data_IF_750701135995
#
_entry.id   IF_750701135995
#
_cell.length_a   1.000
_cell.length_b   1.000
_cell.length_c   1.000
_cell.angle_alpha   90.00
_cell.angle_beta   90.00
_cell.angle_gamma   90.00
#
_symmetry.space_group_name_H-M   'P 1'
#
loop_
_entity.id
_entity.type
_entity.pdbx_description
1 polymer ?
#
# COMPACT_ATOMS: atom_id res chain seq x y z
N UNK A 1 -13.05 6.31 -10.88
CA UNK A 1 -13.52 7.86 -10.38
C UNK A 1 -13.31 7.59 -9.16
N UNK A 2 -12.61 8.72 -8.55
CA UNK A 2 -12.20 8.67 -7.37
C UNK A 2 -12.94 9.10 -6.23
N UNK A 3 -13.32 8.42 -5.73
CA UNK A 3 -14.73 8.59 -4.21
C UNK A 3 -14.00 9.35 -3.50
N UNK A 4 -14.15 10.08 -3.04
CA UNK A 4 -13.27 11.07 -1.87
C UNK A 4 -14.07 10.22 -0.30
N UNK A 5 -12.26 9.72 -0.18
CA UNK A 5 -12.13 9.04 1.14
C UNK A 5 -12.87 9.79 1.95
N UNK A 6 -12.89 10.81 2.23
CA UNK A 6 -13.77 11.52 3.26
C UNK A 6 -14.91 11.76 3.15
N UNK A 7 -15.83 11.75 2.05
CA UNK A 7 -17.31 11.82 1.54
C UNK A 7 -17.32 10.35 2.15
N UNK A 8 -16.73 9.31 1.89
CA UNK A 8 -16.90 7.94 2.30
C UNK A 8 -17.13 7.51 3.40
N UNK A 9 -16.17 7.97 4.68
CA UNK A 9 -16.27 7.95 5.77
C UNK A 9 -17.30 8.63 6.56
N UNK A 10 -17.94 10.11 5.87
CA UNK A 10 -19.12 10.47 6.54
C UNK A 10 -20.27 9.62 6.15
N UNK A 11 -20.45 8.87 4.38
CA UNK A 11 -21.21 7.96 4.26
C UNK A 11 -21.49 6.46 5.32
N UNK A 12 -20.27 6.03 5.96
CA UNK A 12 -20.00 4.77 7.02
C UNK A 12 -20.82 5.32 8.39
N UNK A 13 -19.97 6.75 8.59
CA UNK A 13 -20.66 6.89 9.97
C UNK A 13 -21.91 7.56 10.27
N UNK A 14 -22.52 7.85 9.58
CA UNK A 14 -24.30 8.37 9.07
C UNK A 14 -24.87 6.98 9.15
N UNK A 15 -24.48 6.17 8.21
CA UNK A 15 -25.04 4.50 8.24
C UNK A 15 -24.93 4.01 9.28
N UNK A 16 -23.96 4.12 10.60
CA UNK A 16 -23.96 3.28 11.78
C UNK A 16 -25.00 4.52 12.52
N UNK A 17 -24.66 5.46 12.90
CA UNK A 17 -25.69 6.75 13.45
C UNK A 17 -27.38 6.05 13.11
N UNK A 18 -27.61 5.51 11.58
CA UNK A 18 -29.05 5.26 11.67
C UNK A 18 -29.32 3.95 11.92
N UNK A 19 -28.28 2.89 11.12
CA UNK A 19 -28.94 1.66 11.95
C UNK A 19 -29.10 1.18 13.25
N UNK A 20 -28.27 2.48 14.48
CA UNK A 20 -28.40 1.32 15.58
C UNK A 20 -29.59 1.82 16.46
N UNK A 21 -30.47 3.06 16.05
CA UNK A 21 -31.67 3.28 16.60
C UNK A 21 -32.91 1.94 15.89
N UNK A 22 -32.36 1.93 14.74
CA UNK A 22 -33.67 0.91 14.01
C UNK A 22 -33.33 -0.52 14.24
N UNK A 23 -31.95 -1.03 14.84
CA UNK A 23 -32.13 -2.36 15.33
C UNK A 23 -32.31 -2.32 16.65
N UNK A 24 -32.31 -1.08 17.37
CA UNK A 24 -32.62 -1.42 18.92
C UNK A 24 -34.27 -1.41 19.34
N UNK A 25 -34.76 -0.48 18.22
CA UNK A 25 -36.61 -0.48 18.38
C UNK A 25 -37.21 -1.96 17.71
N UNK A 26 -36.45 -2.18 16.48
CA UNK A 26 -36.74 -3.51 15.89
C UNK A 26 -36.29 -4.69 16.98
N UNK A 27 -35.50 -4.76 17.56
CA UNK A 27 -35.41 -5.80 18.53
C UNK A 27 -36.18 -5.91 19.02
N UNK A 28 -36.40 -4.91 20.02
CA UNK A 28 -37.13 -4.33 21.13
C UNK A 28 -38.77 -5.23 21.27
N UNK A 29 -39.05 -4.66 19.25
CA UNK A 29 -40.86 -4.57 19.27
C UNK A 29 -40.54 -6.23 19.01
N UNK A 30 -39.19 -7.18 18.52
CA UNK A 30 -39.58 -8.50 17.99
C UNK A 30 -39.73 -8.91 19.90
N UNK A 31 -38.79 -8.61 20.89
CA UNK A 31 -38.74 -9.42 21.98
C UNK A 31 -39.68 -9.40 22.67
N UNK A 32 -40.61 -8.25 22.88
CA UNK A 32 -41.72 -7.26 23.77
C UNK A 32 -42.97 -8.62 23.60
N UNK A 33 -42.63 -9.20 22.99
CA UNK A 33 -43.83 -10.02 22.86
C UNK A 33 -45.07 -9.24 22.16
N UNK A 34 -45.30 -8.23 21.47
CA UNK A 34 -46.26 -6.77 20.97
C UNK A 34 -46.92 -7.91 20.02
N UNK A 35 -48.54 -7.82 19.95
CA UNK A 35 -49.11 -8.35 19.07
C UNK A 35 -49.30 -7.56 17.79
N UNK A 36 -48.09 -7.66 16.89
CA UNK A 36 -47.54 -7.39 15.53
C UNK A 36 -48.33 -8.02 14.77
N UNK A 37 -49.43 -7.63 13.42
CA UNK A 37 -49.54 -8.44 12.22
C UNK A 37 -48.43 -9.35 11.62
N UNK A 38 -48.59 -10.83 11.40
CA UNK A 38 -48.17 -11.46 10.76
C UNK A 38 -47.43 -10.86 9.44
N UNK A 39 -47.99 -10.09 8.74
CA UNK A 39 -47.27 -8.90 7.84
C UNK A 39 -46.62 -8.25 7.90
N UNK A 40 -46.61 -7.24 9.17
CA UNK A 40 -45.93 -6.11 10.20
C UNK A 40 -44.72 -6.74 10.32
N UNK A 41 -44.61 -8.23 11.23
CA UNK A 41 -43.53 -8.18 11.51
C UNK A 41 -42.88 -9.22 10.34
N UNK A 42 -42.84 -9.55 8.93
CA UNK A 42 -42.72 -10.17 7.83
C UNK A 42 -41.36 -8.72 7.33
N UNK A 43 -42.01 -7.78 7.50
CA UNK A 43 -41.41 -6.33 6.88
C UNK A 43 -40.37 -5.61 8.07
N UNK A 44 -41.21 -5.96 9.33
CA UNK A 44 -39.79 -5.42 10.33
C UNK A 44 -38.69 -6.78 10.12
N UNK A 45 -38.65 -7.95 9.94
CA UNK A 45 -37.66 -8.89 9.85
C UNK A 45 -36.78 -8.33 8.76
N UNK A 46 -37.32 -7.58 7.68
CA UNK A 46 -36.67 -7.67 6.88
C UNK A 46 -35.80 -6.21 6.94
N UNK A 47 -36.21 -4.86 7.62
CA UNK A 47 -35.59 -3.89 7.84
C UNK A 47 -34.42 -4.13 8.87
N UNK A 48 -35.08 -4.55 9.95
CA UNK A 48 -33.81 -5.13 10.77
C UNK A 48 -32.66 -6.14 10.11
N UNK A 49 -32.93 -6.87 9.57
CA UNK A 49 -31.85 -7.84 8.91
C UNK A 49 -31.10 -7.03 7.58
N UNK A 50 -31.62 -6.01 7.25
CA UNK A 50 -30.77 -4.80 6.14
C UNK A 50 -30.58 -3.52 7.35
N UNK A 51 -30.35 -3.39 8.11
CA UNK A 51 -29.50 -2.51 9.09
C UNK A 51 -28.56 -3.31 9.65
N UNK A 52 -29.12 -5.00 9.97
CA UNK A 52 -28.15 -5.50 10.63
C UNK A 52 -26.61 -5.89 9.84
N UNK A 53 -26.76 -6.28 8.50
CA UNK A 53 -25.86 -6.04 7.42
C UNK A 53 -24.99 -4.74 7.00
N UNK A 54 -25.77 -3.56 7.13
CA UNK A 54 -25.30 -1.96 7.07
C UNK A 54 -24.28 -2.10 8.36
N UNK A 55 -24.68 -2.36 9.35
CA UNK A 55 -24.11 -2.24 10.87
C UNK A 55 -22.87 -3.21 10.74
N UNK A 56 -22.88 -4.97 10.25
CA UNK A 56 -21.99 -5.57 10.23
C UNK A 56 -20.49 -4.48 9.09
N UNK A 57 -20.93 -4.67 7.93
CA UNK A 57 -20.18 -3.93 6.79
C UNK A 57 -19.14 -2.82 7.27
N UNK A 58 -20.19 -1.94 8.44
CA UNK A 58 -19.81 -1.24 8.87
C UNK A 58 -18.77 -1.12 10.09
N UNK A 59 -19.13 -2.48 11.03
CA UNK A 59 -17.98 -2.96 12.13
C UNK A 59 -16.85 -3.53 11.71
N UNK A 60 -17.15 -4.28 9.98
CA UNK A 60 -16.10 -4.50 9.54
C UNK A 60 -15.21 -3.66 8.71
N UNK A 61 -15.58 -2.73 8.34
CA UNK A 61 -14.60 -1.74 8.38
C UNK A 61 -13.80 -0.73 9.19
N UNK A 62 -14.36 -0.49 10.03
CA UNK A 62 -14.14 0.39 11.30
C UNK A 62 -13.18 -0.57 11.76
N UNK A 63 -13.61 -2.29 12.37
CA UNK A 63 -12.31 -2.98 12.78
C UNK A 63 -11.36 -3.10 11.65
N UNK A 64 -11.22 -3.01 10.55
CA UNK A 64 -10.20 -3.01 9.44
C UNK A 64 -9.41 -1.57 9.41
N UNK A 65 -10.06 -0.50 9.95
CA UNK A 65 -9.34 0.81 10.26
C UNK A 65 -8.64 0.58 11.48
N UNK A 66 -9.03 -0.36 12.78
CA UNK A 66 -8.29 -0.04 14.04
C UNK A 66 -7.45 -1.33 13.86
N UNK A 67 -7.44 -2.48 13.44
CA UNK A 67 -6.71 -3.66 13.30
C UNK A 67 -5.46 -3.34 12.50
N UNK A 68 -3.96 -2.84 12.77
CA UNK A 68 -3.18 -2.98 12.10
C UNK A 68 -2.96 -3.83 11.44
N UNK A 69 -3.37 -4.34 10.35
CA UNK A 69 -3.26 -5.66 9.48
C UNK A 69 -1.48 -5.90 8.67
N UNK A 70 -0.87 -4.98 9.03
CA UNK A 70 0.86 -5.40 9.38
C UNK A 70 1.44 -5.56 10.54
N UNK A 71 0.76 -5.60 11.47
CA UNK A 71 0.95 -6.79 12.65
C UNK A 71 0.58 -7.96 13.29
N UNK A 72 -0.81 -8.14 12.63
CA UNK A 72 -1.49 -9.98 12.39
C UNK A 72 -0.70 -10.57 11.70
N UNK A 73 -0.84 -10.31 10.56
CA UNK A 73 -0.07 -10.94 9.29
C UNK A 73 1.03 -11.63 9.64
N UNK A 74 2.10 -10.78 10.23
CA UNK A 74 3.68 -11.27 10.59
C UNK A 74 3.20 -12.37 11.89
N UNK A 75 2.34 -12.44 12.70
CA UNK A 75 2.52 -13.34 13.63
C UNK A 75 2.01 -14.84 13.34
N UNK A 76 0.94 -14.53 12.53
CA UNK A 76 0.10 -15.65 11.63
C UNK A 76 1.27 -16.76 11.12
N UNK A 77 2.25 -15.82 10.01
CA UNK A 77 3.39 -15.85 9.02
C UNK A 77 4.54 -16.92 9.88
N UNK A 78 4.93 -16.88 11.32
CA UNK A 78 5.42 -17.56 12.04
C UNK A 78 5.65 -18.54 12.86
N UNK A 79 4.32 -19.15 12.61
CA UNK A 79 3.81 -20.28 13.67
C UNK A 79 3.80 -21.59 12.58
N UNK A 80 4.00 -21.03 11.28
CA UNK A 80 3.76 -22.30 9.89
C UNK A 80 5.00 -22.79 9.76
N UNK A 81 5.93 -21.90 9.82
CA UNK A 81 7.32 -22.85 9.60
C UNK A 81 8.09 -24.38 10.65
N UNK A 82 7.73 -25.13 10.55
CA UNK A 82 8.39 -26.38 10.15
C UNK A 82 7.25 -27.72 9.70
N UNK A 83 8.59 -28.25 9.35
CA UNK A 83 8.62 -29.78 9.24
C UNK A 83 7.96 -30.22 7.61
N UNK A 84 8.99 -30.53 6.80
CA UNK A 84 8.99 -32.09 5.60
C UNK A 84 8.54 -30.95 4.25
N UNK A 85 9.89 -31.56 3.46
CA UNK A 85 9.76 -32.47 2.26
C UNK A 85 9.13 -33.96 1.80
N UNK A 86 7.96 -33.74 0.53
CA UNK A 86 8.95 -33.98 -0.14
C UNK A 86 7.66 -34.74 -1.62
N UNK A 87 8.46 -34.56 -2.54
CA UNK A 87 8.15 -34.77 -3.74
C UNK A 87 6.53 -35.48 -4.26
N UNK A 88 5.37 -34.59 -5.10
CA UNK A 88 5.00 -35.60 -6.40
C UNK A 88 4.60 -34.33 -7.22
N UNK A 89 5.13 -34.53 -8.51
CA UNK A 89 4.55 -34.13 -9.73
C UNK A 89 2.93 -34.77 -9.89
N UNK A 90 2.34 -33.55 -9.87
CA UNK A 90 1.28 -33.11 -10.53
C UNK A 90 0.77 -31.91 -11.24
N UNK A 91 0.43 -31.67 -12.46
CA UNK A 91 -0.03 -30.76 -13.14
C UNK A 91 -0.70 -29.42 -12.42
N UNK A 92 -0.03 -28.14 -12.51
CA UNK A 92 -0.84 -27.17 -13.24
C UNK A 92 -2.13 -26.10 -11.66
N UNK A 93 -1.30 -25.88 -11.16
CA UNK A 93 -1.73 -25.16 -9.65
C UNK A 93 -0.60 -23.92 -9.54
N UNK A 94 -0.31 -22.68 -10.04
CA UNK A 94 0.47 -21.65 -9.40
C UNK A 94 0.44 -21.53 -8.36
N UNK A 95 1.19 -21.66 -7.43
CA UNK A 95 1.57 -21.54 -5.72
C UNK A 95 1.54 -20.24 -6.16
N UNK A 96 0.93 -19.26 -5.00
CA UNK A 96 1.17 -18.33 -4.16
C UNK A 96 2.82 -17.50 -4.37
N UNK A 97 3.63 -18.22 -3.94
CA UNK A 97 4.86 -17.98 -4.26
C UNK A 97 5.62 -17.61 -5.29
N UNK A 98 4.93 -18.21 -6.42
CA UNK A 98 5.32 -17.99 -7.69
C UNK A 98 4.57 -16.66 -8.43
N UNK A 99 3.77 -16.37 -8.29
CA UNK A 99 2.87 -15.63 -8.53
C UNK A 99 3.37 -14.11 -7.78
N UNK A 100 3.71 -14.08 -6.49
CA UNK A 100 4.61 -13.12 -5.76
C UNK A 100 6.24 -12.93 -6.60
N UNK A 101 6.92 -13.73 -7.21
CA UNK A 101 8.02 -13.99 -7.45
C UNK A 101 8.23 -13.42 -9.06
N UNK A 102 6.89 -14.02 -9.73
CA UNK A 102 6.74 -13.20 -11.23
C UNK A 102 6.59 -12.01 -11.29
N UNK A 103 5.53 -11.52 -9.89
CA UNK A 103 5.24 -10.26 -10.10
C UNK A 103 6.72 -9.30 -9.86
N UNK A 104 7.14 -9.94 -8.73
CA UNK A 104 8.48 -8.78 -8.69
C UNK A 104 9.50 -8.95 -9.80
N UNK A 105 9.43 -10.02 -10.74
CA UNK A 105 10.76 -10.01 -11.63
C UNK A 105 10.21 -9.00 -12.71
N UNK A 106 8.27 -9.27 -12.88
CA UNK A 106 7.59 -7.77 -13.98
C UNK A 106 8.03 -6.55 -13.38
N UNK A 107 7.91 -6.34 -12.09
CA UNK A 107 7.66 -4.82 -11.51
C UNK A 107 9.47 -4.64 -12.39
N UNK A 108 10.57 -5.57 -11.83
CA UNK A 108 12.48 -4.84 -11.34
C UNK A 108 12.37 -4.66 -13.34
N UNK A 109 11.78 -5.62 -14.20
CA UNK A 109 11.83 -5.40 -15.81
C UNK A 109 11.32 -3.86 -16.57
N UNK A 110 10.25 -3.79 -15.73
CA UNK A 110 9.41 -2.40 -16.07
C UNK A 110 10.05 -1.51 -15.58
N UNK A 111 10.79 -1.22 -14.47
CA UNK A 111 12.09 0.08 -13.87
C UNK A 111 12.70 0.08 -14.54
N UNK A 112 13.34 -1.11 -15.12
CA UNK A 112 15.20 -0.84 -16.02
C UNK A 112 14.63 -0.78 -17.46
N UNK A 113 13.32 -1.28 -17.90
CA UNK A 113 13.37 -0.59 -19.28
C UNK A 113 12.61 0.39 -19.56
N UNK A 114 12.09 1.31 -18.43
CA UNK A 114 11.47 2.69 -18.16
C UNK A 114 11.98 3.84 -17.75
N UNK A 115 13.12 3.14 -16.79
CA UNK A 115 13.93 4.35 -15.95
C UNK A 115 15.04 4.27 -16.09
N UNK A 116 15.63 3.18 -16.35
CA UNK A 116 17.31 2.89 -16.14
C UNK A 116 18.06 3.20 -17.36
N UNK A 117 19.17 4.12 -17.49
CA UNK A 117 19.46 3.98 -18.54
C UNK A 117 20.68 3.04 -19.40
N UNK A 118 20.35 2.69 -20.47
CA UNK A 118 21.28 1.69 -21.05
C UNK A 118 22.63 1.95 -20.43
N UNK A 119 23.14 2.62 -20.50
CA UNK A 119 24.84 2.08 -19.63
C UNK A 119 24.64 1.24 -18.48
N UNK A 120 23.85 1.56 -17.45
CA UNK A 120 23.70 1.21 -16.13
C UNK A 120 22.51 -0.23 -15.98
N UNK A 121 21.83 -0.83 -17.08
CA UNK A 121 20.88 -1.97 -17.71
C UNK A 121 21.61 -3.23 -16.63
N UNK A 122 22.42 -3.14 -16.83
CA UNK A 122 23.22 -4.16 -16.01
C UNK A 122 23.43 -4.61 -15.07
N UNK A 123 23.37 -2.99 -14.31
CA UNK A 123 24.31 -2.92 -12.93
C UNK A 123 22.33 -3.15 -11.69
N UNK A 124 23.04 -3.50 -10.36
CA UNK A 124 21.93 -3.50 -9.71
C UNK A 124 21.29 -2.16 -9.14
N UNK A 125 20.50 -1.52 -10.06
CA UNK A 125 20.40 -0.17 -10.00
C UNK A 125 18.56 -0.44 -9.07
N UNK A 126 18.17 -1.37 -9.40
CA UNK A 126 16.43 -1.57 -9.05
C UNK A 126 16.70 -1.75 -6.92
N UNK A 127 17.48 -3.04 -7.30
CA UNK A 127 18.14 -3.57 -5.56
C UNK A 127 18.99 -2.58 -4.99
N UNK A 128 19.36 -1.39 -5.86
CA UNK A 128 20.05 -0.44 -5.18
C UNK A 128 18.53 0.16 -4.35
N UNK A 129 17.82 0.72 -4.88
CA UNK A 129 16.19 1.64 -4.43
C UNK A 129 15.52 0.86 -3.62
N UNK A 130 15.57 -0.64 -3.35
CA UNK A 130 14.59 -0.93 -2.70
C UNK A 130 15.63 -1.39 -1.53
N UNK A 131 17.16 -1.40 -1.13
CA UNK A 131 17.72 -1.87 -0.41
C UNK A 131 17.76 0.06 0.61
N UNK A 132 18.30 0.89 -0.35
CA UNK A 132 17.79 2.11 0.22
C UNK A 132 16.73 2.89 0.94
N UNK A 133 14.89 2.13 0.33
CA UNK A 133 13.86 2.31 0.89
C UNK A 133 13.91 1.20 2.36
N UNK A 134 14.14 0.20 2.10
CA UNK A 134 14.53 -0.34 3.62
C UNK A 134 15.11 -0.18 4.47
N UNK A 135 16.08 0.31 4.45
CA UNK A 135 16.67 1.35 5.94
C UNK A 135 16.03 2.90 5.90
N UNK A 136 15.43 3.73 5.20
CA UNK A 136 15.01 4.97 5.06
C UNK A 136 13.45 4.85 4.66
N UNK A 137 12.29 4.31 5.31
CA UNK A 137 11.18 4.38 5.30
C UNK A 137 10.86 6.05 5.32
N UNK A 138 9.87 6.47 4.47
CA UNK A 138 9.59 7.90 4.37
C UNK A 138 9.67 8.69 3.31
N UNK A 139 8.50 9.30 2.64
CA UNK A 139 8.68 9.64 1.30
C UNK A 139 9.37 11.26 0.73
N UNK A 140 9.79 11.61 1.73
CA UNK A 140 11.01 12.52 1.53
C UNK A 140 12.07 11.97 1.12
N UNK A 141 12.71 10.57 1.23
CA UNK A 141 14.06 10.09 1.01
C UNK A 141 14.13 9.40 -0.44
N UNK A 142 12.46 9.60 -0.88
CA UNK A 142 11.92 8.59 -2.26
C UNK A 142 12.38 9.46 -3.34
N UNK A 143 11.78 10.58 -3.52
CA UNK A 143 11.62 11.37 -4.49
C UNK A 143 13.23 11.99 -4.25
N UNK A 144 13.67 12.22 -3.41
CA UNK A 144 15.37 12.68 -3.48
C UNK A 144 16.53 11.33 -4.14
N UNK A 145 16.28 10.77 -3.81
CA UNK A 145 16.26 9.32 -4.32
C UNK A 145 16.76 9.28 -5.58
N UNK A 146 15.21 9.58 -6.33
CA UNK A 146 15.11 9.00 -7.52
C UNK A 146 15.90 10.62 -8.22
N UNK A 147 15.37 11.57 -7.94
CA UNK A 147 16.42 12.54 -8.42
C UNK A 147 17.87 12.85 -8.59
N UNK A 148 18.71 12.23 -7.28
CA UNK A 148 19.93 11.43 -7.29
C UNK A 148 20.22 10.76 -8.32
N UNK A 149 19.75 9.49 -8.52
CA UNK A 149 19.77 8.68 -9.57
C UNK A 149 19.50 9.69 -11.16
N UNK A 150 18.74 10.40 -11.28
CA UNK A 150 18.42 11.01 -12.53
C UNK A 150 19.22 12.87 -12.93
N UNK A 151 19.96 12.70 -11.71
CA UNK A 151 21.47 13.83 -12.16
C UNK A 151 22.32 12.94 -12.56
N UNK A 152 22.26 14.28 -13.57
CA UNK A 152 23.40 14.47 -14.78
C UNK A 152 24.76 13.55 -14.25
N UNK A 153 25.17 13.97 -12.87
CA UNK A 153 26.29 13.33 -12.23
C UNK A 153 26.23 11.42 -11.87
N UNK A 154 25.20 10.84 -11.70
CA UNK A 154 24.90 9.75 -11.97
C UNK A 154 24.76 9.21 -12.86
N UNK A 155 23.39 9.99 -13.40
CA UNK A 155 23.14 9.32 -14.77
C UNK A 155 22.33 7.72 -14.86
N UNK A 156 22.04 7.43 -13.91
CA UNK A 156 21.32 5.83 -13.83
C UNK A 156 20.23 5.92 -14.04
N UNK A 157 19.22 6.81 -14.21
CA UNK A 157 18.03 7.57 -14.18
C UNK A 157 18.00 8.22 -15.83
N UNK A 158 16.97 7.73 -16.39
CA UNK A 158 16.70 8.56 -17.81
C UNK A 158 15.63 9.66 -17.26
N UNK A 159 14.94 9.54 -16.24
CA UNK A 159 13.75 10.11 -15.75
C UNK A 159 13.36 9.55 -13.78
N UNK A 160 12.65 10.27 -13.26
CA UNK A 160 11.70 9.97 -12.14
C UNK A 160 10.73 10.13 -12.45
N UNK A 161 10.38 8.83 -12.09
CA UNK A 161 8.63 7.88 -11.72
C UNK A 161 7.67 8.94 -11.52
N UNK A 162 6.37 8.88 -12.42
CA UNK A 162 5.47 9.19 -11.36
C UNK A 162 5.07 8.67 -10.19
N UNK A 163 4.08 9.42 -9.24
CA UNK A 163 3.64 9.11 -7.77
C UNK A 163 3.32 7.36 -8.28
N UNK A 164 2.27 6.96 -9.28
CA UNK A 164 1.45 6.12 -9.77
C UNK A 164 2.19 5.10 -9.69
N UNK A 165 3.54 5.39 -10.36
CA UNK A 165 4.40 4.08 -11.03
C UNK A 165 5.31 3.91 -9.86
N UNK A 166 5.88 4.51 -9.29
CA UNK A 166 6.52 5.00 -7.57
C UNK A 166 6.02 3.81 -6.77
N UNK A 167 4.05 4.11 -6.46
CA UNK A 167 3.81 2.97 -5.29
C UNK A 167 3.63 1.70 -5.78
N UNK A 168 3.35 1.47 -7.37
CA UNK A 168 3.38 0.12 -8.05
C UNK A 168 4.27 -0.75 -7.77
N UNK A 169 5.68 0.25 -7.46
CA UNK A 169 6.83 -0.87 -8.06
C UNK A 169 7.35 -0.67 -6.56
N UNK A 170 7.08 0.09 -5.14
CA UNK A 170 8.16 0.17 -3.96
C UNK A 170 6.99 -0.38 -3.27
N UNK A 171 5.86 0.21 -3.20
CA UNK A 171 4.40 0.18 -2.19
C UNK A 171 4.08 1.58 -1.96
N UNK A 172 2.89 1.68 -1.30
CA UNK A 172 2.67 3.23 -0.86
C UNK A 172 3.23 3.54 0.14
N UNK A 173 3.30 2.63 1.63
CA UNK A 173 4.20 2.39 2.63
C UNK A 173 5.35 3.38 2.67
N UNK A 174 6.67 2.31 1.34
CA UNK A 174 7.44 3.27 0.88
C UNK A 174 7.81 4.54 0.24
N UNK A 175 6.71 5.26 -0.54
CA UNK A 175 6.28 6.19 -1.51
C UNK A 175 6.11 7.42 -0.38
N UNK A 176 4.97 7.01 0.29
CA UNK A 176 4.37 7.69 1.44
C UNK A 176 2.91 8.66 0.24
N UNK A 177 2.32 10.10 0.83
CA UNK A 177 1.27 10.68 0.23
C UNK A 177 1.56 10.92 -1.35
N UNK A 178 0.93 11.49 -1.78
CA UNK A 178 0.71 11.48 -3.24
C UNK A 178 1.05 13.16 -3.44
N UNK A 179 0.79 14.11 -2.20
CA UNK A 179 0.58 15.49 -2.23
C UNK A 179 2.22 15.98 -1.54
N UNK A 180 2.94 14.86 -0.67
CA UNK A 180 4.32 15.03 -0.83
C UNK A 180 5.20 14.79 -1.39
N UNK A 181 5.13 13.91 -2.27
CA UNK A 181 6.05 13.27 -3.88
C UNK A 181 5.50 14.05 -4.86
N UNK A 182 4.87 14.89 -4.38
CA UNK A 182 4.40 16.10 -5.99
C UNK A 182 4.98 17.18 -5.80
N UNK A 183 5.10 17.53 -4.30
CA UNK A 183 4.84 19.09 -3.46
C UNK A 183 7.06 18.50 -3.68
N UNK A 184 7.58 17.62 -3.06
CA UNK A 184 9.20 17.55 -3.51
C UNK A 184 9.90 17.10 -4.49
N UNK A 185 8.91 16.50 -5.63
CA UNK A 185 9.36 16.68 -7.11
C UNK A 185 9.14 17.57 -7.51
N UNK A 186 8.61 19.12 -7.23
CA UNK A 186 8.64 20.33 -7.35
C UNK A 186 9.49 20.71 -6.80
N UNK A 187 10.03 21.22 -5.67
CA UNK A 187 10.50 21.82 -4.34
C UNK A 187 12.23 21.23 -5.07
N UNK A 188 12.59 20.00 -5.80
CA UNK A 188 13.37 19.64 -6.37
C UNK A 188 13.94 20.06 -7.58
N UNK A 189 12.87 20.43 -8.47
CA UNK A 189 13.14 20.59 -9.68
C UNK A 189 13.32 22.46 -9.57
N UNK A 190 12.61 23.33 -8.56
CA UNK A 190 12.53 24.66 -8.48
C UNK A 190 13.56 25.05 -7.88
N UNK A 191 14.67 26.13 -8.17
CA UNK A 191 15.37 27.22 -7.57
C UNK A 191 17.07 26.11 -7.71
N UNK A 192 17.96 27.38 -7.25
CA UNK A 192 19.24 26.60 -6.56
C UNK A 192 19.05 25.99 -5.66
N UNK A 193 19.54 24.61 -5.64
CA UNK A 193 19.91 24.03 -4.11
C UNK A 193 20.44 24.84 -2.76
N UNK A 194 19.54 24.81 -2.15
CA UNK A 194 20.62 25.86 -0.53
C UNK A 194 21.50 24.44 0.11
N UNK A 195 23.03 25.04 0.53
CA UNK A 195 23.97 24.73 1.33
C UNK A 195 23.19 22.68 1.53
N UNK A 196 22.35 23.04 2.30
CA UNK A 196 21.84 21.94 3.45
C UNK A 196 21.33 20.87 2.46
N UNK A 197 20.64 21.74 1.39
CA UNK A 197 19.93 20.49 0.19
C UNK A 197 20.96 19.91 -0.84
N UNK A 198 21.94 20.49 -0.54
CA UNK A 198 23.56 20.17 -1.47
C UNK A 198 24.06 19.26 -1.04
N UNK A 199 24.19 19.18 0.70
CA UNK A 199 24.77 18.05 1.80
C UNK A 199 24.16 16.99 1.76
N UNK A 200 22.30 17.07 1.67
CA UNK A 200 21.18 16.32 1.67
C UNK A 200 21.69 15.26 -0.18
N UNK A 201 21.82 15.78 -1.04
CA UNK A 201 22.04 15.18 -2.10
C UNK A 201 22.97 14.50 -2.24
N UNK A 202 24.38 14.94 -1.72
CA UNK A 202 25.66 14.33 -1.80
C UNK A 202 25.68 13.28 -0.97
N UNK A 203 25.24 13.21 0.31
CA UNK A 203 24.70 12.45 0.98
C UNK A 203 24.47 10.82 0.66
N UNK A 204 22.87 11.60 -0.07
CA UNK A 204 22.38 10.36 -0.67
C UNK A 204 23.02 9.40 -1.88
N UNK A 205 23.71 10.70 -2.81
CA UNK A 205 24.33 10.21 -3.90
C UNK A 205 25.79 9.15 -3.15
N UNK A 206 25.95 9.78 -2.08
CA UNK A 206 27.18 8.45 -1.59
C UNK A 206 26.64 7.31 -1.23
N UNK A 207 25.49 7.34 -0.22
CA UNK A 207 24.87 6.30 0.30
C UNK A 207 24.46 5.17 -0.85
N UNK A 208 23.64 5.64 -2.08
CA UNK A 208 23.26 4.93 -3.23
C UNK A 208 24.63 4.35 -3.93
N UNK A 209 25.76 4.75 -3.95
CA UNK A 209 26.81 4.43 -4.79
C UNK A 209 27.17 2.88 -3.43
N UNK A 210 27.58 3.07 -2.82
CA UNK A 210 27.73 2.22 -1.68
C UNK A 210 26.73 1.21 -1.33
N UNK A 211 25.88 1.73 -1.70
CA UNK A 211 24.66 0.42 -1.29
C UNK A 211 25.03 -0.47 -2.96
N UNK A 212 25.07 0.26 -4.16
CA UNK A 212 25.59 -0.83 -4.86
C UNK A 212 26.80 -1.61 -5.66
N UNK A 213 27.99 -0.80 -4.88
CA UNK A 213 29.04 -1.43 -4.50
C UNK A 213 28.49 -2.82 -4.06
N UNK A 214 27.90 -3.05 -2.55
CA UNK A 214 27.97 -3.93 -1.96
C UNK A 214 27.23 -5.22 -2.78
N UNK A 215 26.19 -4.34 -3.60
CA UNK A 215 25.53 -5.76 -4.75
C UNK A 215 26.04 -6.08 -6.04
N UNK A 216 27.40 -5.97 -6.32
CA UNK A 216 28.15 -6.01 -7.12
C UNK A 216 28.84 -7.34 -6.97
N UNK A 217 29.64 -7.29 -5.66
CA UNK A 217 30.19 -8.18 -4.98
C UNK A 217 29.73 -10.14 -4.64
#
# INVERSE_FOLDING_TARGET
MKLNDRSFKVFIYSGLGVSIPILAVGVAMLLSGYRISSEAKFWLWIVVVLSAIVMVFSLIRLLCDFIPVEKISRRLRKNDVSVQDYSLKTNGIKTKDQEDTDHYSAMKAYFIRQYVNKAYVDEPVFETYEELFKENSGGKNVVLAFYCGADTNMNWLISIPSYTEAVRMFGEDVVGSKNNYSVQKSNLTKEEPDEKKLTEIRTMKQLMKKIMASKKK
#
